data_IF_848082320076
#
_entry.id   IF_848082320076
#
_cell.length_a   1.000
_cell.length_b   1.000
_cell.length_c   1.000
_cell.angle_alpha   90.00
_cell.angle_beta   90.00
_cell.angle_gamma   90.00
#
_symmetry.space_group_name_H-M   'P 1'
#
loop_
_entity.id
_entity.type
_entity.pdbx_description
1 polymer ?
#
# COMPACT_ATOMS: atom_id res chain seq x y z
N UNK A 1 -17.68 -13.41 -20.45
CA UNK A 1 -16.75 -13.53 -19.12
C UNK A 1 -16.82 -14.84 -18.88
N UNK A 2 -15.41 -15.89 -18.66
CA UNK A 2 -15.46 -16.97 -18.57
C UNK A 2 -16.21 -17.60 -17.28
N UNK A 3 -17.17 -18.30 -17.07
CA UNK A 3 -17.91 -18.57 -15.48
C UNK A 3 -16.43 -18.89 -15.07
N UNK A 4 -15.98 -19.71 -15.32
CA UNK A 4 -14.71 -19.94 -14.35
C UNK A 4 -14.00 -18.42 -13.38
N UNK A 5 -13.48 -17.73 -14.50
CA UNK A 5 -12.90 -16.32 -14.31
C UNK A 5 -14.20 -15.73 -12.23
N UNK A 6 -15.76 -15.79 -12.90
CA UNK A 6 -16.81 -15.26 -11.42
C UNK A 6 -16.53 -16.42 -10.85
N UNK A 7 -16.54 -17.97 -10.74
CA UNK A 7 -16.12 -18.79 -9.69
C UNK A 7 -14.99 -18.52 -8.87
N UNK A 8 -13.97 -17.60 -9.38
CA UNK A 8 -12.81 -18.15 -8.55
C UNK A 8 -12.71 -16.66 -7.95
N UNK A 9 -13.47 -15.26 -8.29
CA UNK A 9 -13.06 -14.21 -8.09
C UNK A 9 -14.48 -13.94 -7.44
N UNK A 10 -15.64 -14.44 -7.52
CA UNK A 10 -16.60 -14.17 -7.13
C UNK A 10 -17.82 -15.46 -6.17
N UNK A 11 -16.73 -16.31 -6.17
CA UNK A 11 -18.19 -17.49 -5.81
C UNK A 11 -18.85 -17.28 -5.00
N UNK A 12 -19.32 -16.26 -4.36
CA UNK A 12 -20.29 -16.01 -3.66
C UNK A 12 -21.82 -15.31 -4.37
N UNK A 13 -21.66 -15.05 -5.41
CA UNK A 13 -22.07 -13.82 -6.75
C UNK A 13 -21.59 -12.18 -6.23
N UNK A 14 -20.88 -11.59 -5.86
CA UNK A 14 -20.34 -10.92 -5.25
C UNK A 14 -18.94 -10.79 -5.04
N UNK A 15 -18.87 -9.94 -5.60
CA UNK A 15 -16.87 -9.51 -5.19
C UNK A 15 -16.52 -9.07 -4.03
N UNK A 16 -16.26 -9.68 -3.27
CA UNK A 16 -15.40 -8.73 -1.90
C UNK A 16 -14.26 -8.75 -1.98
N UNK A 17 -14.17 -7.28 -1.78
CA UNK A 17 -12.77 -6.76 -1.81
C UNK A 17 -12.12 -6.08 -0.44
N UNK A 18 -11.26 -6.65 -0.09
CA UNK A 18 -10.08 -6.07 0.92
C UNK A 18 -9.71 -4.90 1.05
N UNK A 19 -10.12 -3.62 1.69
CA UNK A 19 -9.72 -2.62 2.00
C UNK A 19 -8.66 -1.97 2.87
N UNK A 20 -7.63 -1.64 2.95
CA UNK A 20 -7.03 -1.29 3.60
C UNK A 20 -7.36 0.56 4.01
N UNK A 21 -7.93 0.66 5.05
CA UNK A 21 -8.08 1.69 5.54
C UNK A 21 -7.24 2.74 5.97
N UNK A 22 -6.02 2.60 6.18
CA UNK A 22 -4.38 2.86 6.97
C UNK A 22 -4.09 3.91 5.58
N UNK A 23 -4.14 3.34 4.33
CA UNK A 23 -3.59 4.18 3.28
C UNK A 23 -4.64 5.11 2.61
N UNK A 24 -4.51 6.38 3.47
CA UNK A 24 -5.45 7.54 3.33
C UNK A 24 -5.73 8.11 1.61
N UNK A 25 -3.92 7.41 0.70
CA UNK A 25 -4.08 7.81 -0.83
C UNK A 25 -4.10 7.09 -1.69
N UNK A 26 -5.20 6.26 -1.06
CA UNK A 26 -5.90 5.55 -1.90
C UNK A 26 -7.00 4.70 -1.37
N UNK A 27 -7.90 5.47 -0.18
CA UNK A 27 -8.87 5.38 0.47
C UNK A 27 -9.29 6.51 0.75
N UNK A 28 -9.81 7.87 0.48
CA UNK A 28 -9.52 9.11 0.45
C UNK A 28 -11.05 9.43 1.35
N UNK A 29 -11.88 8.76 1.01
CA UNK A 29 -13.32 8.76 2.00
C UNK A 29 -13.33 7.58 2.70
N UNK A 30 -13.79 7.60 3.45
CA UNK A 30 -14.04 6.20 4.97
C UNK A 30 -15.07 7.03 5.87
N UNK A 31 -16.23 7.50 5.34
CA UNK A 31 -17.23 7.52 5.84
C UNK A 31 -17.95 6.50 6.23
N UNK A 32 -18.44 5.64 7.49
CA UNK A 32 -19.33 5.08 7.94
C UNK A 32 -20.49 4.32 7.39
N UNK A 33 -20.93 6.12 7.16
CA UNK A 33 -21.90 5.43 6.25
C UNK A 33 -22.48 5.53 4.32
N UNK A 34 -21.39 5.36 3.81
CA UNK A 34 -21.03 5.32 2.37
C UNK A 34 -19.48 4.17 2.28
N UNK A 35 -20.20 3.48 1.32
CA UNK A 35 -18.80 2.71 0.60
C UNK A 35 -17.53 3.48 0.10
N UNK A 36 -16.69 2.67 1.08
CA UNK A 36 -15.13 3.58 1.00
C UNK A 36 -14.91 4.01 -0.87
N UNK A 37 -14.55 5.67 -1.12
CA UNK A 37 -13.75 5.97 -2.15
C UNK A 37 -12.30 6.41 -2.00
N UNK A 38 -12.18 6.17 -3.02
CA UNK A 38 -10.64 6.78 -3.53
C UNK A 38 -9.97 5.70 -5.14
N UNK A 39 -9.07 5.60 -5.20
CA UNK A 39 -7.93 4.69 -6.19
C UNK A 39 -8.55 3.45 -5.98
N UNK A 40 -8.26 2.87 -5.08
CA UNK A 40 -8.39 1.49 -4.50
C UNK A 40 -9.87 1.01 -4.73
N UNK A 41 -11.03 1.71 -3.69
CA UNK A 41 -12.17 1.53 -4.45
C UNK A 41 -12.37 0.97 -5.68
N UNK A 42 -12.22 2.47 -6.32
CA UNK A 42 -12.52 2.45 -8.03
C UNK A 42 -12.08 1.61 -8.76
N UNK A 43 -10.84 1.54 -8.64
CA UNK A 43 -10.16 -0.09 -9.35
C UNK A 43 -11.11 -1.27 -8.74
N UNK A 44 -11.57 -1.69 -7.89
CA UNK A 44 -12.18 -2.48 -7.71
C UNK A 44 -14.07 -2.95 -8.05
N UNK A 45 -14.33 -1.31 -8.07
CA UNK A 45 -15.32 -0.91 -8.41
C UNK A 45 -15.50 -1.53 -10.63
N UNK A 46 -14.60 -1.51 -10.71
CA UNK A 46 -14.21 -1.89 -12.20
C UNK A 46 -13.88 -3.28 -13.12
N UNK A 47 -13.10 -3.98 -11.66
CA UNK A 47 -13.00 -4.83 -11.71
C UNK A 47 -14.44 -5.91 -11.60
N UNK A 48 -15.58 -5.79 -10.35
CA UNK A 48 -16.75 -6.17 -10.42
C UNK A 48 -17.41 -5.86 -12.19
N UNK A 49 -17.34 -4.51 -12.19
CA UNK A 49 -18.20 -4.02 -13.23
C UNK A 49 -17.61 -5.04 -14.80
N UNK A 50 -16.46 -5.32 -14.81
CA UNK A 50 -16.16 -6.32 -15.69
C UNK A 50 -16.47 -7.74 -15.78
N UNK A 51 -16.71 -8.52 -14.36
CA UNK A 51 -17.34 -9.45 -13.76
C UNK A 51 -18.85 -9.84 -14.23
N UNK A 52 -19.50 -8.44 -14.35
CA UNK A 52 -21.21 -8.35 -14.03
C UNK A 52 -21.54 -8.81 -12.92
N UNK A 53 -20.89 -8.62 -11.74
CA UNK A 53 -21.23 -8.54 -10.42
C UNK A 53 -21.19 -7.48 -9.24
N UNK A 54 -22.09 -7.89 -8.31
CA UNK A 54 -22.23 -6.37 -7.50
C UNK A 54 -20.79 -6.69 -6.91
N UNK A 55 -20.42 -5.41 -5.64
CA UNK A 55 -19.25 -5.49 -4.46
C UNK A 55 -19.74 -5.06 -3.26
N UNK A 56 -18.29 -5.93 -2.61
CA UNK A 56 -18.96 -5.43 -0.97
C UNK A 56 -17.56 -5.27 -0.71
N UNK A 57 -17.40 -4.25 0.45
CA UNK A 57 -16.41 -3.91 0.71
C UNK A 57 -15.50 -4.55 2.47
N UNK A 58 -14.53 -5.54 2.17
CA UNK A 58 -14.34 -6.06 3.57
C UNK A 58 -13.37 -4.99 4.34
N UNK A 59 -13.26 -4.05 5.12
CA UNK A 59 -12.84 -3.12 5.71
C UNK A 59 -11.11 -3.37 6.66
N UNK A 60 -10.35 -3.11 6.71
CA UNK A 60 -9.49 -3.28 7.57
C UNK A 60 -8.52 -2.21 7.71
N UNK A 61 -8.01 -2.02 9.63
CA UNK A 61 -7.22 -1.12 9.67
C UNK A 61 -5.86 -1.28 9.13
N UNK A 62 -5.30 -2.03 8.83
CA UNK A 62 -4.50 -2.08 8.04
C UNK A 62 -3.88 -3.38 7.09
N UNK A 63 -2.95 -3.06 6.39
CA UNK A 63 -2.66 -3.97 5.70
C UNK A 63 -1.88 -5.57 5.83
N UNK A 64 -1.42 -5.63 6.77
CA UNK A 64 -1.08 -6.93 7.96
C UNK A 64 -2.20 -7.68 8.09
N UNK A 65 -3.61 -7.19 8.78
CA UNK A 65 -4.63 -7.41 8.74
C UNK A 65 -5.33 -8.51 7.46
N UNK A 66 -5.15 -7.74 6.75
CA UNK A 66 -6.03 -8.20 5.34
C UNK A 66 -5.03 -9.32 5.01
N UNK A 67 -3.72 -9.89 5.19
CA UNK A 67 -2.42 -10.78 5.05
C UNK A 67 -2.92 -11.76 5.86
N UNK A 68 -3.47 -11.25 6.63
CA UNK A 68 -3.61 -12.46 8.11
C UNK A 68 -4.91 -13.30 7.62
N UNK A 69 -5.75 -12.93 7.24
CA UNK A 69 -6.95 -13.20 6.64
C UNK A 69 -6.95 -14.39 5.43
N UNK A 70 -5.99 -13.48 4.52
CA UNK A 70 -5.70 -14.46 3.19
C UNK A 70 -5.54 -16.15 3.39
N UNK A 71 -6.50 -16.76 2.93
CA UNK A 71 -6.92 -18.04 2.64
C UNK A 71 -8.25 -18.13 3.78
N UNK A 72 -8.55 -17.44 4.45
CA UNK A 72 -9.76 -17.95 5.42
C UNK A 72 -11.14 -17.69 4.93
N UNK A 73 -11.62 -17.36 3.73
CA UNK A 73 -12.51 -17.02 2.94
C UNK A 73 -13.37 -15.89 3.21
N UNK A 74 -12.58 -14.84 3.89
CA UNK A 74 -12.72 -13.58 4.39
C UNK A 74 -13.22 -12.18 2.75
N UNK A 75 -12.72 -12.96 1.97
CA UNK A 75 -12.41 -11.78 1.23
C UNK A 75 -11.77 -12.37 -0.59
N UNK A 76 -12.52 -11.91 -1.42
CA UNK A 76 -12.07 -12.32 -2.59
C UNK A 76 -11.23 -11.57 -3.61
N UNK A 77 -10.74 -10.58 -3.85
CA UNK A 77 -9.28 -9.91 -4.15
C UNK A 77 -9.33 -9.14 -2.69
N UNK A 78 -7.96 -8.96 -2.84
CA UNK A 78 -7.61 -7.10 -2.11
C UNK A 78 -6.38 -6.02 -2.57
N UNK A 79 -6.66 -5.33 -2.26
CA UNK A 79 -5.91 -4.06 -2.86
C UNK A 79 -4.53 -3.51 -1.81
N UNK A 80 -3.68 -3.99 -2.11
CA UNK A 80 -2.40 -3.87 -1.20
C UNK A 80 -1.22 -3.98 -1.35
N UNK A 81 -0.30 -3.20 -1.03
CA UNK A 81 0.99 -3.59 -1.46
C UNK A 81 1.89 -4.95 -1.64
N UNK A 82 2.28 -5.18 -2.93
CA UNK A 82 2.93 -6.68 -3.30
C UNK A 82 3.99 -6.60 -2.29
N UNK A 83 4.45 -7.80 -1.22
CA UNK A 83 5.63 -7.92 -0.88
C UNK A 83 5.71 -9.76 -1.08
N UNK A 84 6.81 -9.96 -0.90
CA UNK A 84 7.45 -11.49 -0.84
C UNK A 84 6.88 -11.89 0.55
N UNK A 85 6.88 -11.72 1.67
CA UNK A 85 6.04 -12.16 2.76
C UNK A 85 4.50 -12.40 2.56
N UNK A 86 3.88 -11.41 1.86
CA UNK A 86 2.48 -11.76 1.35
C UNK A 86 2.11 -12.45 0.35
N UNK A 87 3.17 -12.81 -0.86
CA UNK A 87 2.72 -13.55 -1.75
C UNK A 87 2.83 -15.06 -1.40
N UNK A 88 3.48 -15.42 -0.14
CA UNK A 88 3.65 -16.46 0.59
C UNK A 88 1.67 -17.51 0.12
N UNK A 89 1.07 -15.85 0.52
CA UNK A 89 -0.09 -16.78 0.67
C UNK A 89 -1.76 -16.09 -0.28
N UNK A 90 -1.01 -15.07 -0.94
CA UNK A 90 -1.37 -14.02 -2.24
C UNK A 90 -0.89 -14.29 -3.29
N UNK A 91 -1.88 -14.19 -4.43
CA UNK A 91 -0.87 -14.18 -5.83
C UNK A 91 -1.62 -12.84 -5.96
N UNK A 92 -0.23 -12.28 -7.32
CA UNK A 92 -0.29 -10.54 -7.00
C UNK A 92 -0.28 -10.56 -8.48
N UNK A 93 -1.30 -9.55 -9.18
CA UNK A 93 -0.94 -8.65 -10.40
C UNK A 93 0.53 -8.21 -9.82
N UNK A 94 1.38 -7.36 -11.03
CA UNK A 94 2.10 -6.29 -11.14
C UNK A 94 1.03 -5.38 -10.34
N UNK A 95 2.05 -3.83 -10.03
CA UNK A 95 1.59 -3.12 -9.43
C UNK A 95 1.05 -2.05 -10.31
N UNK A 96 -0.32 -1.64 -10.19
CA UNK A 96 -1.38 -0.71 -10.43
C UNK A 96 -0.53 1.05 -10.34
N UNK A 97 -0.61 1.28 -9.19
CA UNK A 97 0.82 1.81 -8.72
C UNK A 97 1.16 2.32 -7.51
N UNK A 98 2.40 3.20 -7.96
CA UNK A 98 3.60 3.11 -6.66
C UNK A 98 3.50 4.40 -5.82
N UNK A 99 3.94 4.25 -4.80
CA UNK A 99 4.13 5.31 -3.72
C UNK A 99 5.37 5.58 -2.75
N UNK A 100 6.19 6.19 -3.42
CA UNK A 100 7.44 6.47 -2.81
C UNK A 100 7.81 6.44 -1.14
N UNK A 101 8.62 5.41 -0.71
CA UNK A 101 8.71 5.96 0.86
C UNK A 101 10.49 5.95 0.97
N UNK A 102 10.71 6.79 2.04
CA UNK A 102 11.72 7.17 2.39
C UNK A 102 11.98 7.79 3.65
N UNK A 103 12.98 8.66 3.65
CA UNK A 103 12.76 9.03 5.73
C UNK A 103 12.48 10.00 5.80
N UNK A 104 11.95 10.91 7.42
CA UNK A 104 11.81 11.47 7.65
C UNK A 104 12.94 12.09 8.65
N UNK A 105 14.46 13.12 8.83
CA UNK A 105 15.23 13.19 9.51
C UNK A 105 15.11 14.37 10.74
N UNK A 106 15.40 14.15 12.29
CA UNK A 106 14.76 15.48 13.23
C UNK A 106 15.67 16.43 12.62
N UNK A 107 15.94 17.83 13.24
CA UNK A 107 16.24 19.43 12.95
C UNK A 107 17.69 18.87 13.87
N UNK A 108 19.05 19.17 12.91
CA UNK A 108 20.10 19.01 12.64
C UNK A 108 21.07 17.71 13.06
N UNK A 109 19.91 16.90 12.15
CA UNK A 109 20.56 15.39 12.15
C UNK A 109 21.86 15.05 10.74
N UNK A 110 22.71 14.26 11.21
CA UNK A 110 24.05 14.31 10.14
C UNK A 110 23.62 13.32 9.26
N UNK A 111 22.55 12.51 9.34
CA UNK A 111 22.00 12.07 8.04
C UNK A 111 21.73 12.89 6.71
N UNK A 112 21.93 12.77 5.55
CA UNK A 112 21.91 13.49 4.78
C UNK A 112 21.42 12.64 3.04
N UNK A 113 21.63 11.41 3.23
CA UNK A 113 21.23 10.63 2.18
C UNK A 113 20.62 9.21 2.70
N UNK A 114 20.10 8.76 1.83
CA UNK A 114 19.14 7.02 2.05
C UNK A 114 20.54 5.91 2.60
N UNK A 115 21.35 6.17 2.06
CA UNK A 115 22.53 5.27 2.31
C UNK A 115 23.18 5.40 3.80
N UNK A 116 23.23 6.44 4.23
CA UNK A 116 23.43 7.05 5.57
C UNK A 116 23.08 6.54 6.71
N UNK A 117 21.71 6.33 6.32
CA UNK A 117 20.62 5.44 7.48
C UNK A 117 20.98 4.27 7.88
N UNK A 118 20.95 3.36 7.05
CA UNK A 118 21.60 2.00 7.34
C UNK A 118 23.27 2.12 8.35
N UNK A 119 23.59 2.48 9.22
CA UNK A 119 24.67 2.58 10.01
C UNK A 119 24.28 1.75 11.55
N UNK A 120 25.42 0.95 12.19
CA UNK A 120 25.46 1.12 13.52
C UNK A 120 24.65 2.09 14.21
N UNK A 121 23.72 1.71 15.30
CA UNK A 121 23.38 3.13 16.19
C UNK A 121 22.62 4.05 15.53
N UNK A 122 22.06 3.73 14.43
CA UNK A 122 20.93 4.71 14.13
C UNK A 122 19.69 3.74 14.19
N UNK A 123 18.39 4.55 14.99
CA UNK A 123 17.16 3.90 15.15
C UNK A 123 16.93 4.43 14.25
N UNK A 124 15.21 3.42 13.49
CA UNK A 124 14.56 4.12 12.49
C UNK A 124 12.93 3.68 13.58
N UNK A 125 12.11 4.54 13.31
CA UNK A 125 10.94 4.83 14.00
C UNK A 125 10.01 3.84 12.10
N UNK A 126 9.18 3.22 12.07
CA UNK A 126 8.54 2.10 11.32
C UNK A 126 6.89 1.71 11.87
N UNK A 127 6.12 2.13 10.43
CA UNK A 127 4.83 1.47 11.23
C UNK A 127 4.65 0.05 10.80
N UNK A 128 4.50 -0.40 11.68
CA UNK A 128 4.54 -1.92 12.16
C UNK A 128 3.75 -2.87 10.96
N UNK A 129 4.54 -3.80 9.60
CA UNK A 129 3.86 -4.83 8.83
C UNK A 129 3.44 -3.79 7.75
N UNK A 130 3.92 -2.53 8.16
CA UNK A 130 3.33 -1.47 6.22
C UNK A 130 4.40 -2.34 5.13
N UNK A 131 3.90 -2.09 3.96
CA UNK A 131 4.97 -2.68 2.65
C UNK A 131 6.70 -2.32 2.74
N UNK A 132 6.62 -1.37 3.30
CA UNK A 132 7.96 -0.53 3.78
C UNK A 132 8.78 -0.77 5.03
N UNK A 133 8.00 -1.69 5.64
CA UNK A 133 8.58 -2.38 7.10
C UNK A 133 8.92 -3.24 6.96
N UNK A 134 7.99 -4.03 5.73
CA UNK A 134 8.23 -5.72 5.19
C UNK A 134 10.12 -5.52 4.52
N UNK A 135 10.06 -4.11 3.99
CA UNK A 135 11.21 -3.95 2.92
C UNK A 135 12.65 -3.76 3.66
N UNK A 136 11.84 -2.75 4.72
CA UNK A 136 13.26 -2.57 5.46
C UNK A 136 13.97 -3.99 6.11
N UNK A 137 12.64 -4.34 6.94
CA UNK A 137 13.45 -5.96 7.36
C UNK A 137 14.30 -6.71 6.57
N UNK A 138 13.72 -7.38 5.25
CA UNK A 138 15.21 -7.65 4.48
C UNK A 138 16.06 -7.07 4.15
N UNK A 139 16.41 -5.50 3.92
CA UNK A 139 17.63 -4.77 3.54
C UNK A 139 18.46 -4.29 4.55
N UNK A 140 17.66 -3.82 5.66
CA UNK A 140 18.46 -3.11 7.30
C UNK A 140 19.12 -4.06 7.23
N UNK A 141 21.00 -3.83 7.15
CA UNK A 141 21.63 -4.92 7.93
C UNK A 141 22.27 -4.20 9.39
N UNK A 142 22.21 -3.01 9.74
CA UNK A 142 22.84 -2.13 10.26
C UNK A 142 22.34 -1.32 11.91
N UNK A 143 21.00 -0.96 11.21
CA UNK A 143 20.29 -0.24 11.96
C UNK A 143 19.25 -0.95 12.31
N UNK A 144 18.52 -0.46 13.39
CA UNK A 144 17.35 -0.88 14.47
C UNK A 144 16.12 -0.18 13.83
N UNK A 145 15.37 -1.22 13.43
CA UNK A 145 14.07 -0.51 13.15
C UNK A 145 12.94 -0.77 15.00
N UNK A 146 12.24 0.19 14.86
CA UNK A 146 11.70 0.94 15.84
C UNK A 146 10.70 0.58 15.55
N UNK A 147 9.47 -0.17 15.99
CA UNK A 147 8.18 -0.74 15.28
C UNK A 147 6.81 0.32 16.29
N UNK A 148 5.87 0.74 15.43
CA UNK A 148 4.64 0.97 16.21
C UNK A 148 3.94 0.55 15.27
N UNK A 149 2.23 0.57 15.86
CA UNK A 149 1.22 -0.01 15.29
C UNK A 149 0.07 1.53 14.58
N UNK A 150 0.94 1.51 13.48
CA UNK A 150 0.05 2.46 12.83
C UNK A 150 0.90 3.80 12.43
N UNK A 151 0.31 4.73 11.12
CA UNK A 151 1.50 5.68 10.75
C UNK A 151 1.73 7.05 11.84
N UNK A 152 0.43 6.78 12.60
CA UNK A 152 0.85 8.14 13.67
C UNK A 152 1.42 8.06 14.92
N UNK A 153 1.30 6.66 15.10
CA UNK A 153 2.06 6.26 15.98
C UNK A 153 3.56 5.64 16.03
N UNK A 154 3.86 5.42 15.33
CA UNK A 154 4.97 5.33 14.38
C UNK A 154 5.82 7.07 14.45
N UNK A 155 5.03 8.07 13.95
CA UNK A 155 5.59 9.94 14.10
C UNK A 155 5.36 10.28 15.95
N UNK A 156 4.83 9.19 16.91
CA UNK A 156 4.76 9.86 17.95
C UNK A 156 5.62 9.07 18.92
N UNK A 157 6.08 7.86 18.44
CA UNK A 157 7.53 6.79 18.72
C UNK A 157 8.55 8.02 18.39
N UNK A 158 8.88 8.15 16.99
CA UNK A 158 10.21 8.90 16.86
C UNK A 158 10.45 10.29 17.46
N UNK A 159 9.11 11.14 17.77
CA UNK A 159 9.52 12.30 18.64
C UNK A 159 9.57 11.76 20.19
N UNK A 160 8.75 11.16 20.60
CA UNK A 160 9.14 10.77 21.98
C UNK A 160 10.48 9.80 22.29
N UNK A 161 10.35 9.35 21.47
CA UNK A 161 11.79 8.63 21.64
C UNK A 161 13.41 9.08 21.13
N UNK A 162 13.04 10.50 20.37
CA UNK A 162 14.19 10.88 19.54
C UNK A 162 14.94 9.77 18.97
N UNK A 163 14.45 9.33 18.24
CA UNK A 163 15.07 8.40 17.14
C UNK A 163 15.52 9.07 15.95
N UNK A 164 16.74 8.56 15.27
CA UNK A 164 17.25 9.00 14.30
C UNK A 164 16.84 9.00 12.98
N UNK A 165 15.77 8.42 12.03
CA UNK A 165 15.10 8.25 11.22
C UNK A 165 13.43 8.40 11.41
N UNK A 166 12.45 8.72 10.75
CA UNK A 166 11.15 7.88 10.70
C UNK A 166 11.04 7.78 9.30
N UNK A 167 10.85 6.57 9.02
CA UNK A 167 10.69 5.28 7.83
C UNK A 167 9.31 5.63 7.40
N UNK A 168 8.58 6.08 6.05
CA UNK A 168 7.12 6.22 5.80
C UNK A 168 7.46 6.41 4.16
N UNK A 169 5.88 6.86 3.69
CA UNK A 169 5.15 7.00 2.40
C UNK A 169 5.27 9.09 2.39
N UNK A 170 6.40 9.11 1.68
CA UNK A 170 6.98 10.20 1.16
C UNK A 170 5.55 11.28 1.75
N UNK A 171 4.21 10.93 0.87
CA UNK A 171 3.28 12.61 0.85
C UNK A 171 3.17 12.43 2.93
N UNK A 172 2.99 11.26 3.46
CA UNK A 172 2.60 11.21 4.69
C UNK A 172 3.53 11.92 5.66
N UNK A 173 5.27 11.66 5.16
CA UNK A 173 6.42 12.29 5.86
C UNK A 173 6.57 13.85 5.43
N UNK A 174 6.15 14.45 4.36
CA UNK A 174 5.71 15.87 3.84
C UNK A 174 4.83 16.01 5.03
N UNK A 175 3.54 15.78 5.39
CA UNK A 175 2.45 16.36 6.77
C UNK A 175 3.29 16.17 7.61
N UNK A 176 3.81 15.34 7.98
CA UNK A 176 4.65 14.78 9.33
C UNK A 176 6.03 16.26 9.40
N UNK A 177 6.66 16.74 8.13
CA UNK A 177 7.61 17.51 8.38
C UNK A 177 6.95 18.91 8.66
N UNK A 178 5.75 19.26 8.81
CA UNK A 178 5.35 20.48 8.60
C UNK A 178 5.00 20.43 9.96
N UNK A 179 5.03 19.71 10.82
CA UNK A 179 4.92 19.50 12.60
C UNK A 179 5.71 19.51 12.98
N UNK A 180 7.56 19.35 12.22
CA UNK A 180 8.41 19.47 13.26
C UNK A 180 9.26 20.40 12.46
N UNK A 181 9.58 21.49 12.83
CA UNK A 181 9.96 22.68 12.55
C UNK A 181 11.66 22.41 12.17
N UNK A 182 12.31 22.33 10.93
CA UNK A 182 13.97 22.01 11.33
C UNK A 182 14.07 20.87 10.47
N UNK A 183 12.97 19.78 10.82
CA UNK A 183 13.24 18.80 9.77
C UNK A 183 13.49 18.13 8.54
N UNK A 184 14.13 17.41 7.93
CA UNK A 184 14.22 17.04 6.52
C UNK A 184 13.76 15.87 5.72
N UNK A 185 13.10 16.24 4.95
CA UNK A 185 12.64 14.30 4.19
C UNK A 185 13.94 14.41 3.41
N UNK A 186 14.71 13.12 3.52
CA UNK A 186 15.45 12.52 2.50
C UNK A 186 15.57 12.63 1.45
N UNK A 187 16.63 13.29 0.29
CA UNK A 187 16.02 13.07 -1.48
C UNK A 187 16.53 11.64 -1.53
N UNK A 188 15.70 10.83 -2.13
CA UNK A 188 15.20 10.09 -3.20
C UNK A 188 14.19 9.05 -2.53
N UNK A 189 14.48 8.20 -2.45
CA UNK A 189 13.73 6.96 -1.88
C UNK A 189 14.57 5.59 -1.44
N UNK A 190 14.78 4.85 -0.11
CA UNK A 190 14.85 3.44 -0.49
C UNK A 190 13.90 2.61 -1.42
N UNK A 191 12.81 3.21 -1.49
CA UNK A 191 11.78 1.85 -2.01
C UNK A 191 10.30 2.37 -2.79
N UNK A 192 10.02 2.21 -4.04
CA UNK A 192 8.18 2.30 -3.90
C UNK A 192 7.10 1.75 -3.35
N UNK A 193 6.73 1.42 -2.42
CA UNK A 193 5.91 0.63 -2.52
C UNK A 193 4.66 0.41 -3.80
N UNK A 194 4.74 -1.00 -3.97
CA UNK A 194 4.03 -1.77 -5.09
C UNK A 194 2.67 -1.95 -4.89
N UNK A 195 1.85 -0.90 -5.27
CA UNK A 195 -0.16 -0.96 -5.08
C UNK A 195 -0.50 -1.85 -6.20
N UNK A 196 -0.93 -3.27 -5.62
CA UNK A 196 -1.40 -4.41 -6.51
C UNK A 196 -2.69 -5.27 -6.16
N UNK A 197 -3.08 -5.49 -7.22
CA UNK A 197 -4.58 -6.37 -6.63
C UNK A 197 -3.75 -7.78 -6.34
N UNK A 198 -4.23 -8.58 -5.38
CA UNK A 198 -4.47 -9.81 -4.98
C UNK A 198 -5.04 -10.73 -5.20
N UNK A 199 -5.11 -12.08 -5.11
CA UNK A 199 -6.30 -12.99 -4.74
C UNK A 199 -5.57 -14.49 -4.43
N UNK A 200 -6.29 -14.79 -3.49
CA UNK A 200 -6.01 -16.26 -3.10
C UNK A 200 -5.62 -16.70 -3.84
N UNK A 201 -4.66 -18.33 -3.38
CA UNK A 201 -4.16 -19.30 -4.14
C UNK A 201 -4.60 -19.99 -5.17
N UNK A 202 -4.52 -20.66 -6.12
CA UNK A 202 -4.88 -21.65 -6.82
C UNK A 202 -6.19 -20.95 -7.53
N UNK A 203 -5.44 -19.77 -8.43
CA UNK A 203 -6.79 -18.84 -8.56
C UNK A 203 -6.67 -18.42 -10.18
N UNK A 204 -5.83 -19.70 -10.95
CA UNK A 204 -5.10 -19.13 -12.17
C UNK A 204 -5.93 -18.71 -13.21
N UNK A 205 -7.26 -18.79 -13.79
CA UNK A 205 -8.07 -17.81 -14.77
C UNK A 205 -8.08 -16.50 -14.00
N UNK A 206 -8.75 -16.62 -12.52
CA UNK A 206 -9.18 -15.46 -12.23
C UNK A 206 -7.53 -14.19 -11.88
N UNK A 207 -6.36 -14.86 -11.10
CA UNK A 207 -5.13 -14.44 -11.10
C UNK A 207 -4.74 -13.77 -12.94
N UNK A 208 -5.15 -14.62 -13.52
CA UNK A 208 -4.70 -13.67 -15.51
C UNK A 208 -5.79 -12.76 -16.23
N UNK A 209 -7.20 -12.63 -15.71
CA UNK A 209 -7.93 -12.31 -16.00
C UNK A 209 -7.75 -10.44 -15.12
N UNK A 210 -7.15 -10.46 -13.41
CA UNK A 210 -6.71 -9.76 -13.20
C UNK A 210 -5.45 -8.65 -13.44
N UNK A 211 -4.29 -10.06 -14.04
CA UNK A 211 -2.95 -9.07 -14.81
C UNK A 211 -3.37 -8.58 -15.47
N UNK A 212 -4.02 -8.80 -16.66
CA UNK A 212 -4.94 -8.41 -17.79
C UNK A 212 -5.64 -7.04 -17.60
N UNK A 213 -6.13 -7.13 -16.37
CA UNK A 213 -7.04 -6.04 -16.18
C UNK A 213 -6.14 -4.75 -16.00
N UNK A 214 -5.30 -5.35 -15.12
CA UNK A 214 -4.02 -4.13 -14.72
C UNK A 214 -3.42 -2.95 -15.49
N UNK A 215 -2.79 -4.35 -16.28
CA UNK A 215 -2.29 -3.95 -17.83
C UNK A 215 -2.85 -2.83 -18.62
N UNK A 216 -4.11 -3.69 -18.84
CA UNK A 216 -5.16 -2.19 -19.76
C UNK A 216 -5.22 -1.18 -19.13
N UNK A 217 -5.44 -1.35 -17.58
CA UNK A 217 -5.98 0.19 -16.60
C UNK A 217 -4.50 0.56 -16.98
N UNK A 218 -3.49 0.88 -16.45
CA UNK A 218 -2.24 1.38 -16.71
C UNK A 218 -2.09 2.24 -18.14
N UNK A 219 -2.10 1.16 -19.56
CA UNK A 219 -1.90 1.81 -20.34
C UNK A 219 -3.03 2.72 -20.99
N UNK A 220 -4.42 2.40 -20.85
CA UNK A 220 -5.52 3.02 -21.45
C UNK A 220 -5.72 4.67 -20.73
N UNK A 221 -4.62 5.20 -19.58
CA UNK A 221 -5.14 6.49 -18.78
C UNK A 221 -6.00 5.72 -17.28
N UNK A 222 -6.38 4.95 -17.16
CA UNK A 222 -7.76 4.52 -16.65
C UNK A 222 -7.22 4.82 -15.05
N UNK A 223 -5.70 4.22 -15.03
CA UNK A 223 -5.62 4.73 -13.46
C UNK A 223 -4.84 6.04 -13.12
N UNK A 224 -4.44 6.50 -14.15
CA UNK A 224 -3.91 8.23 -14.47
C UNK A 224 -5.32 8.94 -14.39
N UNK A 225 -6.46 8.58 -14.48
CA UNK A 225 -7.50 9.39 -14.94
C UNK A 225 -8.01 9.04 -12.84
N UNK A 226 -7.97 8.02 -12.38
CA UNK A 226 -8.12 7.89 -10.69
C UNK A 226 -7.22 9.10 -9.93
N UNK A 227 -5.92 8.71 -10.46
CA UNK A 227 -5.13 9.61 -9.34
C UNK A 227 -5.67 10.83 -9.39
N UNK A 228 -6.20 11.71 -10.51
CA UNK A 228 -6.30 12.58 -10.78
C UNK A 228 -7.94 13.14 -10.39
N UNK A 229 -8.93 12.02 -10.57
CA UNK A 229 -9.75 12.42 -10.04
C UNK A 229 -9.93 12.61 -8.41
N UNK A 230 -9.13 11.71 -7.57
CA UNK A 230 -8.85 11.25 -6.51
C UNK A 230 -8.04 12.62 -5.85
N UNK A 231 -7.37 13.48 -6.20
CA UNK A 231 -6.50 14.61 -5.84
C UNK A 231 -5.19 14.08 -5.92
N UNK A 232 -4.72 13.14 -5.88
CA UNK A 232 -3.50 12.44 -5.41
C UNK A 232 -2.26 12.63 -6.29
N UNK A 233 -2.50 13.33 -7.28
CA UNK A 233 -1.37 13.77 -8.16
C UNK A 233 0.07 13.95 -7.48
N UNK A 234 1.18 13.61 -8.18
CA UNK A 234 2.41 13.81 -7.07
C UNK A 234 2.30 12.89 -5.97
N UNK A 235 1.67 11.93 -5.59
CA UNK A 235 1.54 11.55 -4.22
C UNK A 235 1.38 10.00 -4.43
N UNK A 236 0.75 9.95 -5.74
CA UNK A 236 0.99 8.33 -6.51
C UNK A 236 1.76 9.04 -7.97
N UNK A 237 2.22 7.66 -8.28
CA UNK A 237 2.10 7.99 -9.42
C UNK A 237 2.10 5.79 -10.92
N UNK A 238 1.45 6.34 -11.77
CA UNK A 238 1.18 5.16 -12.46
C UNK A 238 2.31 4.10 -12.48
N UNK A 239 2.15 3.04 -11.96
CA UNK A 239 3.52 1.85 -12.17
C UNK A 239 3.71 1.66 -13.88
N UNK A 240 4.84 1.17 -14.00
CA UNK A 240 5.97 1.02 -15.10
C UNK A 240 4.81 -0.02 -16.13
N UNK A 241 4.34 -0.11 -17.11
CA UNK A 241 3.67 -1.16 -17.82
C UNK A 241 4.91 -2.41 -17.67
N UNK A 242 4.19 -3.56 -18.03
CA UNK A 242 4.46 -4.41 -18.08
C UNK A 242 6.18 -4.78 -18.98
#
# INVERSE_FOLDING_TARGET
>A
MSPKIIEQLAPKGVLRVAINLSNFLLVSDRSADVNPAGVSPDMAVEVARRLGVGIEYVEYKTPGEIADDAGKDAWDIANIGAEPQRAEKIDFTRAYCEIQATYLVPPGSSLKSIEEVDRPGVRIAVSERSAYDLWLSRNIQSAELIRAKGLDASYDLFVSEKLDALAGLRPKLMEENEKMAGSTILPGQFTAVQQSIGCGKNREEGLAFLVAFVEETKTSGFVADLIEKHGVVGCLSVAPPA
#
